data_IF_350964680064
#
_entry.id   IF_350964680064
#
_cell.length_a   1.000
_cell.length_b   1.000
_cell.length_c   1.000
_cell.angle_alpha   90.00
_cell.angle_beta   90.00
_cell.angle_gamma   90.00
#
_symmetry.space_group_name_H-M   'P 1'
#
loop_
_entity.id
_entity.type
_entity.pdbx_description
1 polymer ?
#
# COMPACT_ATOMS: atom_id res chain seq x y z
N UNK A 1 6.01 26.00 3.04
CA UNK A 1 5.19 25.00 1.69
C UNK A 1 4.34 24.30 2.55
N UNK A 2 2.93 24.88 1.56
CA UNK A 2 1.45 24.66 1.45
C UNK A 2 0.93 23.02 0.29
N UNK A 3 0.84 22.24 0.85
CA UNK A 3 0.61 21.09 0.07
C UNK A 3 -0.92 20.63 0.04
N UNK A 4 -1.67 21.15 -0.62
CA UNK A 4 -2.99 20.25 -1.06
C UNK A 4 -3.18 18.49 -1.40
N UNK A 5 -3.45 17.72 -0.98
CA UNK A 5 -3.70 16.36 -0.73
C UNK A 5 -4.60 15.76 -1.50
N UNK A 6 -4.91 15.50 -2.82
CA UNK A 6 -6.47 15.34 -3.52
C UNK A 6 -6.31 13.85 -3.74
N UNK A 7 -7.66 13.10 -2.54
CA UNK A 7 -7.04 11.65 -2.74
C UNK A 7 -8.39 10.74 -3.10
N UNK A 8 -8.32 9.79 -3.79
CA UNK A 8 -9.24 8.80 -3.78
C UNK A 8 -10.21 8.49 -3.26
N UNK A 9 -9.33 8.11 -1.80
CA UNK A 9 -10.66 7.56 -0.98
C UNK A 9 -9.56 7.91 0.07
N UNK A 10 -10.64 7.94 1.68
CA UNK A 10 -10.17 8.53 2.92
C UNK A 10 -9.13 7.71 2.97
N UNK A 11 -7.87 8.58 3.84
CA UNK A 11 -6.42 8.45 3.95
C UNK A 11 -6.83 7.37 5.62
N UNK A 12 -8.07 8.36 6.36
CA UNK A 12 -8.16 7.29 7.87
C UNK A 12 -9.34 6.99 8.28
N UNK A 13 -9.49 5.82 8.95
CA UNK A 13 -8.43 5.11 9.14
C UNK A 13 -7.31 4.70 8.06
N UNK A 14 -6.44 4.00 8.90
CA UNK A 14 -5.50 3.52 7.74
C UNK A 14 -5.54 2.63 7.69
N UNK A 15 -6.71 1.62 7.25
CA UNK A 15 -6.84 0.18 6.99
C UNK A 15 -5.97 -1.03 6.03
N UNK A 16 -6.26 -0.52 4.81
CA UNK A 16 -5.57 -1.35 4.08
C UNK A 16 -4.14 -0.51 3.42
N UNK A 17 -3.51 -1.05 2.25
CA UNK A 17 -2.14 -0.06 1.91
C UNK A 17 -2.33 0.97 1.22
N UNK A 18 -3.19 1.04 0.12
CA UNK A 18 -3.44 2.52 0.37
C UNK A 18 -3.18 4.05 1.14
N UNK A 19 -4.38 3.29 1.69
CA UNK A 19 -4.89 4.28 2.93
C UNK A 19 -4.15 4.37 3.82
N UNK A 20 -2.95 3.33 4.42
CA UNK A 20 -1.97 3.63 4.93
C UNK A 20 -0.92 4.63 4.43
N UNK A 21 -0.54 4.14 3.08
CA UNK A 21 0.26 4.72 2.13
C UNK A 21 0.08 6.76 2.10
N UNK A 22 -1.62 6.67 2.05
CA UNK A 22 -2.12 8.26 1.87
C UNK A 22 -1.83 9.25 3.34
N UNK A 23 -2.16 7.81 4.55
CA UNK A 23 -2.18 8.49 5.41
C UNK A 23 -0.91 8.82 6.30
N UNK A 24 0.34 8.02 5.67
CA UNK A 24 1.70 8.45 6.71
C UNK A 24 2.13 9.27 5.54
N UNK A 25 2.00 9.47 3.85
CA UNK A 25 2.60 10.51 3.61
C UNK A 25 2.12 11.98 3.96
N UNK A 26 0.65 11.81 4.54
CA UNK A 26 0.87 13.34 4.71
C UNK A 26 0.73 13.65 6.29
N UNK A 27 0.69 12.57 6.89
CA UNK A 27 1.64 12.76 8.59
C UNK A 27 3.39 13.28 8.57
N UNK A 28 3.91 12.51 7.35
CA UNK A 28 5.24 13.01 7.45
C UNK A 28 5.53 14.16 6.81
N UNK A 29 4.63 14.83 6.08
CA UNK A 29 4.06 16.22 5.30
C UNK A 29 4.23 17.11 6.57
N UNK A 30 3.34 16.98 7.81
CA UNK A 30 3.17 17.93 9.32
C UNK A 30 4.13 17.75 9.73
N UNK A 31 4.85 16.32 9.98
CA UNK A 31 6.43 16.38 10.70
C UNK A 31 7.10 16.64 10.07
N UNK A 32 6.92 17.42 9.37
CA UNK A 32 8.47 18.44 8.18
C UNK A 32 8.15 19.82 8.12
N UNK A 33 6.99 20.21 8.90
CA UNK A 33 6.61 21.41 8.88
C UNK A 33 5.72 21.85 7.79
N UNK A 34 4.80 21.12 7.04
CA UNK A 34 4.43 21.27 5.67
C UNK A 34 3.21 21.79 6.24
N UNK A 35 2.35 22.69 5.86
CA UNK A 35 0.99 22.93 5.95
C UNK A 35 0.60 22.39 4.85
N UNK A 36 -0.22 21.03 5.38
CA UNK A 36 -1.07 19.97 4.70
C UNK A 36 -2.50 20.38 4.73
N UNK A 37 -3.22 20.81 3.63
CA UNK A 37 -4.68 20.40 3.35
C UNK A 37 -4.94 19.22 2.28
N UNK A 38 -5.90 18.01 2.81
CA UNK A 38 -6.32 16.94 2.37
C UNK A 38 -8.19 17.44 1.72
N UNK A 39 -8.16 17.03 0.61
CA UNK A 39 -9.35 16.64 0.08
C UNK A 39 -9.45 15.54 -0.41
N UNK A 40 -10.51 14.74 -0.10
CA UNK A 40 -10.83 13.36 -0.11
C UNK A 40 -12.32 13.04 -0.86
N UNK A 41 -12.00 11.93 -1.97
CA UNK A 41 -13.34 11.23 -1.62
C UNK A 41 -13.76 10.11 -1.18
N UNK A 42 -14.92 10.28 0.01
CA UNK A 42 -15.44 9.04 0.47
C UNK A 42 -15.78 8.34 0.43
N UNK A 43 -15.53 6.96 -0.31
CA UNK A 43 -16.37 6.34 -1.46
C UNK A 43 -17.27 5.22 -0.53
N UNK A 44 -18.45 4.73 -1.18
CA UNK A 44 -19.27 3.93 -0.60
C UNK A 44 -18.51 2.58 0.09
N UNK A 45 -17.57 2.02 -1.02
CA UNK A 45 -16.87 0.98 -0.45
C UNK A 45 -15.96 1.28 0.98
N UNK A 46 -15.63 2.33 1.06
CA UNK A 46 -15.20 2.55 1.95
C UNK A 46 -15.18 3.58 3.26
N UNK A 47 -16.39 3.66 3.09
CA UNK A 47 -17.41 5.02 3.80
C UNK A 47 -16.24 4.79 5.47
N UNK A 48 -16.27 6.01 5.61
CA UNK A 48 -16.25 6.54 6.90
C UNK A 48 -16.82 7.81 7.27
N UNK A 49 -17.81 7.43 8.46
CA UNK A 49 -18.31 8.74 9.20
C UNK A 49 -17.13 9.87 9.83
N UNK A 50 -17.23 11.33 9.06
CA UNK A 50 -16.86 12.29 9.73
C UNK A 50 -16.28 12.12 10.84
N UNK A 51 -17.17 11.61 12.06
CA UNK A 51 -17.21 11.56 13.40
C UNK A 51 -16.22 10.40 13.88
N UNK A 52 -16.01 9.77 12.95
CA UNK A 52 -14.90 8.70 13.25
C UNK A 52 -13.25 8.62 13.12
N UNK A 53 -13.01 9.99 12.64
CA UNK A 53 -11.75 10.78 12.55
C UNK A 53 -11.55 11.69 13.40
N UNK A 54 -10.25 11.28 14.20
CA UNK A 54 -9.75 12.38 15.44
C UNK A 54 -9.87 13.30 14.82
N UNK A 55 -10.47 14.50 15.71
CA UNK A 55 -10.47 15.94 15.84
C UNK A 55 -8.86 16.68 15.39
N UNK A 56 -7.91 15.99 16.10
CA UNK A 56 -6.25 16.88 15.97
C UNK A 56 -6.06 16.72 14.50
N UNK A 57 -6.69 15.14 14.05
CA UNK A 57 -6.10 14.76 12.23
C UNK A 57 -6.56 15.89 11.39
N UNK A 58 -7.98 15.82 11.61
CA UNK A 58 -8.74 16.88 10.63
C UNK A 58 -8.33 18.72 11.07
N UNK A 59 -7.91 19.07 11.91
CA UNK A 59 -7.35 19.96 12.00
C UNK A 59 -5.72 20.19 11.77
N UNK A 60 -4.87 19.23 12.16
CA UNK A 60 -3.64 19.93 11.50
C UNK A 60 -3.60 18.99 9.92
N UNK A 61 -4.45 18.45 8.98
CA UNK A 61 -4.55 18.14 7.87
C UNK A 61 -5.41 18.83 7.25
N UNK A 62 -6.09 20.31 7.73
CA UNK A 62 -7.34 20.81 6.92
C UNK A 62 -8.31 19.95 6.19
N UNK A 63 -8.72 18.62 6.94
CA UNK A 63 -9.10 17.54 6.59
C UNK A 63 -10.31 17.86 5.98
N UNK A 64 -10.87 17.54 4.41
CA UNK A 64 -12.50 17.79 4.21
C UNK A 64 -12.47 16.38 3.32
N UNK A 65 -13.76 15.77 3.87
CA UNK A 65 -14.62 14.41 2.79
C UNK A 65 -15.30 15.21 2.27
N UNK A 66 -15.86 14.20 0.86
CA UNK A 66 -16.84 14.56 0.40
C UNK A 66 -17.33 13.43 -0.49
N UNK A 67 -18.80 12.66 0.24
CA UNK A 67 -19.15 11.27 -0.33
C UNK A 67 -19.44 11.42 -1.56
N UNK A 68 -19.34 9.96 -1.93
CA UNK A 68 -19.59 9.45 -3.03
C UNK A 68 -19.65 7.93 -3.37
N UNK A 69 -20.64 7.69 -4.13
CA UNK A 69 -20.63 6.27 -4.58
C UNK A 69 -19.94 6.25 -5.89
N UNK A 70 -19.07 5.61 -5.68
CA UNK A 70 -18.38 4.68 -7.04
C UNK A 70 -18.26 3.50 -7.25
N UNK A 71 -19.17 2.51 -7.09
CA UNK A 71 -19.53 1.67 -7.12
C UNK A 71 -19.76 1.24 -8.88
N UNK A 72 -19.35 0.05 -9.34
CA UNK A 72 -19.48 -0.74 -11.01
C UNK A 72 -20.82 -0.09 -10.84
N UNK A 73 -21.37 0.49 -11.89
CA UNK A 73 -22.68 0.22 -12.37
C UNK A 73 -22.88 -0.20 -13.98
N UNK A 74 -23.41 -1.23 -13.97
CA UNK A 74 -23.79 -1.64 -15.30
C UNK A 74 -24.47 -0.50 -16.37
N UNK A 75 -25.23 -0.30 -15.81
CA UNK A 75 -25.49 1.03 -17.19
C UNK A 75 -24.73 1.90 -17.15
N UNK A 76 -23.96 2.49 -16.34
CA UNK A 76 -22.73 3.15 -16.29
C UNK A 76 -21.60 3.08 -17.47
N UNK A 77 -21.48 2.01 -17.14
CA UNK A 77 -20.48 1.37 -17.87
C UNK A 77 -20.61 0.95 -19.48
N UNK A 78 -22.30 0.53 -19.78
CA UNK A 78 -22.69 0.20 -21.18
C UNK A 78 -22.60 1.55 -21.72
N UNK A 79 -23.66 2.66 -21.01
CA UNK A 79 -23.59 4.25 -21.77
C UNK A 79 -21.85 4.55 -22.03
N UNK A 80 -20.94 4.43 -21.40
CA UNK A 80 -19.65 4.33 -21.34
C UNK A 80 -18.95 4.06 -22.74
N UNK A 81 -19.36 3.11 -23.23
CA UNK A 81 -18.90 2.14 -24.65
C UNK A 81 -19.25 3.57 -25.48
N UNK A 82 -20.14 3.89 -25.73
CA UNK A 82 -20.25 5.77 -26.40
C UNK A 82 -19.22 6.87 -25.70
N UNK A 83 -18.30 6.62 -25.03
CA UNK A 83 -17.84 7.87 -24.72
C UNK A 83 -16.14 7.04 -25.08
N UNK A 84 -15.12 8.08 -25.49
CA UNK A 84 -13.75 7.74 -25.49
C UNK A 84 -13.14 7.44 -23.93
N UNK A 85 -13.89 8.31 -23.19
CA UNK A 85 -12.86 7.66 -21.44
C UNK A 85 -12.93 6.49 -20.90
N UNK A 86 -12.15 6.18 -20.29
CA UNK A 86 -12.00 5.26 -19.47
C UNK A 86 -12.99 5.24 -18.74
N UNK A 87 -13.84 4.09 -18.29
CA UNK A 87 -15.21 4.13 -16.93
C UNK A 87 -14.84 4.55 -15.86
N UNK A 88 -13.18 3.05 -15.99
CA UNK A 88 -12.43 3.22 -14.83
C UNK A 88 -12.31 4.76 -14.05
N UNK A 89 -11.91 5.98 -14.76
CA UNK A 89 -11.65 7.03 -14.63
C UNK A 89 -12.81 7.82 -14.54
N UNK A 90 -13.77 8.16 -15.32
CA UNK A 90 -15.32 8.69 -15.35
C UNK A 90 -15.80 8.81 -14.01
N UNK A 91 -15.65 7.15 -13.58
CA UNK A 91 -16.46 6.90 -12.57
C UNK A 91 -15.94 8.21 -11.14
N UNK A 92 -14.43 8.48 -11.31
CA UNK A 92 -14.31 9.43 -9.80
C UNK A 92 -14.12 11.04 -10.20
N UNK A 93 -15.08 11.60 -11.33
CA UNK A 93 -15.44 12.51 -11.65
C UNK A 93 -17.02 12.77 -11.30
N UNK A 94 -17.04 14.08 -10.09
CA UNK A 94 -17.88 14.41 -9.42
C UNK A 94 -17.99 15.85 -9.58
N UNK A 95 -19.50 16.68 -9.70
CA UNK A 95 -19.23 17.91 -9.69
C UNK A 95 -19.22 18.51 -8.35
N UNK A 96 -19.47 17.50 -6.94
CA UNK A 96 -19.62 17.97 -5.96
C UNK A 96 -17.87 18.08 -5.22
N UNK A 97 -17.47 17.56 -6.08
CA UNK A 97 -16.09 17.47 -5.70
C UNK A 97 -15.72 18.32 -5.93
N UNK A 98 -15.43 18.64 -7.26
CA UNK A 98 -15.01 19.80 -8.32
C UNK A 98 -15.41 21.26 -7.47
N UNK A 99 -16.30 20.90 -6.98
CA UNK A 99 -17.13 22.65 -6.14
C UNK A 99 -16.31 23.08 -4.64
N UNK A 100 -16.16 21.63 -3.98
CA UNK A 100 -15.05 21.74 -2.93
C UNK A 100 -13.92 21.67 -3.45
N UNK A 101 -13.33 21.32 -4.42
CA UNK A 101 -12.05 21.37 -4.64
C UNK A 101 -11.97 23.45 -5.00
N UNK A 102 -12.60 23.67 -6.20
CA UNK A 102 -12.84 25.11 -6.67
C UNK A 102 -12.97 25.92 -5.32
N UNK A 103 -13.55 25.77 -4.18
CA UNK A 103 -13.48 26.59 -3.24
C UNK A 103 -12.48 26.53 -2.04
N UNK A 104 -11.88 25.78 -2.29
CA UNK A 104 -10.12 25.25 -1.52
C UNK A 104 -9.44 25.65 -2.23
N UNK A 105 -9.31 25.95 -3.57
CA UNK A 105 -8.28 26.80 -4.12
C UNK A 105 -8.81 28.33 -4.81
N UNK A 106 -9.47 28.94 -4.73
CA UNK A 106 -10.29 30.11 -4.21
C UNK A 106 -9.75 30.79 -2.73
N UNK A 107 -9.58 29.75 -1.62
CA UNK A 107 -9.82 30.35 -0.69
C UNK A 107 -7.94 30.20 0.35
N UNK A 108 -7.09 29.34 -0.53
CA UNK A 108 -6.16 29.07 -0.04
C UNK A 108 -4.89 28.81 -1.22
N UNK A 109 -3.65 30.04 -1.42
CA UNK A 109 -3.07 29.37 -2.81
C UNK A 109 -1.62 28.26 -2.37
N UNK A 110 -1.84 27.20 -2.80
CA UNK A 110 -1.03 26.42 -2.69
C UNK A 110 0.71 25.92 -3.68
N UNK A 111 1.41 25.92 -2.99
CA UNK A 111 3.06 25.31 -3.39
C UNK A 111 2.85 24.41 -4.12
N UNK A 112 2.46 22.92 -3.43
CA UNK A 112 2.23 21.82 -4.75
C UNK A 112 0.40 21.56 -4.49
N UNK A 113 -0.10 21.02 -5.48
CA UNK A 113 -1.21 19.54 -5.29
C UNK A 113 -0.99 18.39 -5.71
N UNK A 114 -0.57 17.97 -4.76
CA UNK A 114 -0.22 16.21 -4.95
C UNK A 114 -1.62 15.45 -4.94
N UNK A 115 -1.83 14.72 -6.69
CA UNK A 115 -2.82 14.01 -7.29
C UNK A 115 -2.19 11.93 -6.33
N UNK A 116 -3.00 11.84 -5.25
CA UNK A 116 -2.97 10.31 -4.83
C UNK A 116 -3.82 9.50 -5.61
N UNK A 117 -2.84 9.01 -6.63
CA UNK A 117 -3.20 8.15 -7.67
C UNK A 117 -3.63 8.63 -9.06
N UNK A 118 -3.78 8.45 -10.23
CA UNK A 118 -4.06 8.35 -11.21
C UNK A 118 -5.19 9.27 -11.43
N UNK A 119 -6.61 8.36 -10.72
CA UNK A 119 -7.69 9.03 -10.49
C UNK A 119 -7.87 10.22 -10.43
N UNK A 120 -7.38 10.68 -9.81
CA UNK A 120 -7.60 12.13 -9.57
C UNK A 120 -6.40 13.09 -10.42
N UNK A 121 -6.36 12.86 -11.42
CA UNK A 121 -6.14 13.28 -12.62
C UNK A 121 -7.10 13.97 -13.51
N UNK A 122 -8.25 13.44 -13.01
CA UNK A 122 -9.61 13.92 -13.92
C UNK A 122 -9.71 15.35 -13.99
N UNK A 123 -9.26 15.40 -12.20
CA UNK A 123 -9.16 17.20 -11.93
C UNK A 123 -8.47 18.54 -12.61
N UNK A 124 -7.02 17.84 -12.66
CA UNK A 124 -6.17 18.85 -14.01
C UNK A 124 -6.91 19.75 -14.59
N UNK A 125 -7.90 19.81 -15.11
CA UNK A 125 -8.15 20.95 -15.94
C UNK A 125 -8.84 22.54 -15.07
N UNK A 126 -9.44 21.67 -13.95
CA UNK A 126 -10.03 22.53 -12.45
C UNK A 126 -8.84 23.13 -11.96
N UNK A 127 -8.06 22.42 -11.49
CA UNK A 127 -6.57 23.15 -10.94
C UNK A 127 -6.12 24.06 -11.73
N UNK A 128 -5.65 23.53 -13.01
CA UNK A 128 -5.51 24.83 -13.59
C UNK A 128 -6.01 25.81 -14.16
N UNK A 129 -6.89 25.83 -14.19
CA UNK A 129 -8.22 27.16 -13.92
C UNK A 129 -7.70 27.94 -12.86
N UNK A 130 -7.66 27.35 -11.54
CA UNK A 130 -8.21 28.16 -10.16
C UNK A 130 -6.35 28.57 -9.94
N UNK A 131 -5.26 27.47 -9.81
CA UNK A 131 -3.91 27.30 -9.07
C UNK A 131 -2.76 27.55 -10.35
N UNK A 132 -2.14 28.26 -9.57
CA UNK A 132 -0.40 28.55 -10.22
C UNK A 132 0.47 26.91 -10.01
N UNK A 133 -0.03 26.48 -8.87
CA UNK A 133 0.43 25.40 -8.16
C UNK A 133 0.96 24.01 -8.90
N UNK A 134 2.39 23.74 -8.63
CA UNK A 134 2.92 22.87 -8.97
C UNK A 134 1.62 21.57 -8.75
N UNK A 135 1.47 20.39 -9.98
CA UNK A 135 1.14 19.45 -10.24
C UNK A 135 1.66 18.09 -10.25
N UNK A 136 2.28 17.37 -8.92
CA UNK A 136 2.24 16.36 -8.85
C UNK A 136 1.70 15.18 -8.88
N UNK A 137 2.19 14.25 -9.75
CA UNK A 137 0.83 12.85 -9.60
C UNK A 137 1.97 11.68 -8.62
N UNK A 138 1.55 11.31 -7.08
CA UNK A 138 1.78 10.30 -6.46
C UNK A 138 1.61 8.95 -7.29
N UNK A 139 2.33 8.34 -7.62
CA UNK A 139 1.69 7.04 -8.84
C UNK A 139 1.62 6.02 -7.81
N UNK A 140 0.94 5.51 -6.99
CA UNK A 140 0.81 4.23 -5.96
C UNK A 140 1.13 2.85 -7.03
N UNK A 141 0.91 2.88 -7.82
CA UNK A 141 0.86 2.22 -9.21
C UNK A 141 1.09 2.85 -10.89
N UNK A 142 1.46 2.05 -11.75
CA UNK A 142 0.94 2.22 -13.12
C UNK A 142 -0.26 1.13 -13.92
N UNK A 143 -1.17 2.04 -13.19
CA UNK A 143 -2.58 1.71 -13.47
C UNK A 143 -2.77 0.51 -15.13
N UNK A 144 -2.69 0.84 -16.23
CA UNK A 144 -2.73 0.63 -17.37
C UNK A 144 -2.03 -1.14 -17.02
N UNK A 145 -0.85 -1.26 -16.54
CA UNK A 145 -0.29 -2.39 -16.51
C UNK A 145 -1.11 -3.39 -15.12
N UNK A 146 -1.65 -2.74 -14.51
CA UNK A 146 -2.15 -3.96 -13.35
C UNK A 146 -3.40 -4.35 -14.36
N UNK A 147 -4.21 -3.71 -14.88
CA UNK A 147 -5.55 -4.54 -15.80
C UNK A 147 -4.97 -5.09 -17.17
N UNK A 148 -3.45 -4.68 -17.60
CA UNK A 148 -2.99 -5.52 -18.59
C UNK A 148 -2.84 -7.09 -18.32
N UNK A 149 -2.69 -7.04 -17.23
CA UNK A 149 -2.14 -7.89 -16.25
C UNK A 149 -3.04 -8.84 -16.32
N UNK A 150 -4.40 -8.40 -15.67
CA UNK A 150 -5.69 -8.89 -15.15
C UNK A 150 -6.35 -9.21 -17.02
N UNK A 151 -6.38 -8.60 -17.72
CA UNK A 151 -6.70 -9.40 -19.46
C UNK A 151 -5.90 -10.40 -19.46
N UNK A 152 -5.34 -10.24 -19.32
CA UNK A 152 -3.86 -11.84 -19.93
C UNK A 152 -4.73 -13.17 -18.80
N UNK A 153 -5.29 -13.24 -17.44
CA UNK A 153 -6.09 -14.33 -17.29
C UNK A 153 -7.74 -14.14 -16.97
N UNK A 154 -8.04 -13.07 -18.19
CA UNK A 154 -9.91 -13.56 -17.78
C UNK A 154 -10.04 -14.14 -19.18
N UNK A 155 -10.87 -15.40 -18.98
CA UNK A 155 -11.27 -16.38 -19.10
C UNK A 155 -12.49 -16.27 -20.66
N UNK A 156 -13.40 -15.05 -19.87
CA UNK A 156 -14.84 -14.71 -20.81
C UNK A 156 -14.19 -13.95 -21.87
N UNK A 157 -14.65 -14.27 -22.78
CA UNK A 157 -14.49 -13.22 -24.11
C UNK A 157 -14.69 -12.40 -24.02
N UNK A 158 -16.34 -12.05 -23.83
CA UNK A 158 -17.08 -10.87 -23.71
C UNK A 158 -16.50 -9.90 -22.91
N UNK A 159 -16.02 -10.24 -21.13
CA UNK A 159 -15.11 -9.75 -20.26
C UNK A 159 -13.87 -9.10 -20.93
N UNK A 160 -12.96 -9.78 -21.88
CA UNK A 160 -11.83 -9.95 -22.23
C UNK A 160 -11.95 -9.03 -22.86
N UNK A 161 -13.07 -8.60 -24.21
CA UNK A 161 -12.84 -7.72 -24.88
C UNK A 161 -13.42 -6.53 -24.13
N UNK A 162 -14.25 -6.24 -23.56
CA UNK A 162 -14.47 -5.10 -22.75
C UNK A 162 -13.43 -4.45 -22.18
N UNK A 163 -12.91 -5.64 -21.09
CA UNK A 163 -11.76 -4.59 -20.28
C UNK A 163 -10.24 -4.67 -21.48
N UNK A 164 -10.24 -5.59 -22.48
CA UNK A 164 -9.43 -4.44 -22.90
C UNK A 164 -9.67 -3.44 -23.81
N UNK A 165 -10.67 -2.91 -24.33
CA UNK A 165 -11.01 -1.56 -24.81
C UNK A 165 -11.22 -0.93 -23.56
N UNK A 166 -11.23 -1.03 -22.29
CA UNK A 166 -11.17 -0.11 -21.20
C UNK A 166 -10.22 0.34 -20.82
N UNK A 167 -8.98 -0.72 -20.68
CA UNK A 167 -7.58 -0.89 -20.26
C UNK A 167 -6.68 -0.12 -21.48
N UNK A 168 -7.15 -0.04 -22.92
CA UNK A 168 -6.85 0.39 -24.04
C UNK A 168 -6.75 2.10 -23.54
N UNK A 169 -8.32 2.16 -22.85
CA UNK A 169 -8.64 3.89 -22.72
C UNK A 169 -7.80 4.45 -21.33
N UNK A 170 -7.95 3.56 -20.14
CA UNK A 170 -6.99 4.40 -19.33
C UNK A 170 -5.50 4.23 -20.09
N UNK A 171 -4.78 3.61 -20.48
CA UNK A 171 -3.32 3.81 -20.98
C UNK A 171 -3.30 4.81 -21.69
N UNK A 172 -3.94 5.29 -22.58
CA UNK A 172 -4.24 6.93 -23.47
C UNK A 172 -4.14 7.67 -22.52
N UNK A 173 -5.40 7.37 -21.30
CA UNK A 173 -5.46 8.76 -20.44
C UNK A 173 -4.12 8.84 -19.26
N UNK A 174 -3.68 7.88 -18.74
CA UNK A 174 -2.19 7.50 -18.07
C UNK A 174 -0.99 8.36 -18.81
N UNK A 175 -1.23 8.28 -20.05
CA UNK A 175 0.06 8.40 -20.92
C UNK A 175 -0.42 10.08 -21.03
N UNK A 176 -1.32 10.69 -21.83
CA UNK A 176 -1.93 11.81 -21.55
C UNK A 176 -1.81 12.74 -20.74
N UNK A 177 -2.26 11.89 -19.25
CA UNK A 177 -2.19 12.97 -18.17
C UNK A 177 -0.77 13.48 -17.90
N UNK A 178 0.26 12.70 -17.98
CA UNK A 178 1.59 12.84 -18.11
C UNK A 178 2.32 14.34 -18.74
N UNK A 179 1.82 14.61 -19.96
CA UNK A 179 2.00 16.23 -20.45
C UNK A 179 1.14 17.28 -19.51
N UNK A 180 0.60 17.07 -18.43
CA UNK A 180 0.25 18.46 -17.76
C UNK A 180 0.35 18.15 -15.92
N UNK A 181 1.41 17.08 -15.73
CA UNK A 181 2.02 17.16 -14.42
C UNK A 181 3.32 17.63 -14.56
N UNK A 182 4.09 18.69 -13.12
CA UNK A 182 5.21 18.90 -13.30
C UNK A 182 6.18 18.34 -12.85
N UNK A 183 5.64 17.18 -12.09
CA UNK A 183 6.65 15.72 -11.72
C UNK A 183 6.12 14.68 -11.40
N UNK A 184 6.72 13.37 -11.20
CA UNK A 184 6.10 12.32 -10.92
C UNK A 184 6.24 11.87 -9.50
N UNK A 185 6.15 11.20 -8.36
CA UNK A 185 6.70 10.66 -7.53
C UNK A 185 6.09 9.13 -6.97
N UNK A 186 6.44 7.92 -7.76
CA UNK A 186 6.53 6.74 -7.36
C UNK A 186 6.97 6.11 -6.37
N UNK A 187 6.50 4.78 -6.44
CA UNK A 187 6.92 4.12 -4.86
C UNK A 187 7.70 3.35 -5.09
N UNK A 188 8.19 3.29 -6.50
CA UNK A 188 9.54 1.86 -6.71
C UNK A 188 10.21 2.60 -7.95
N UNK A 189 11.48 2.10 -7.80
CA UNK A 189 11.96 2.74 -9.10
C UNK A 189 11.96 1.70 -10.55
N UNK A 190 11.35 0.54 -9.70
CA UNK A 190 10.74 -0.04 -11.69
C UNK A 190 9.43 0.59 -11.94
N UNK A 191 8.60 1.44 -11.22
CA UNK A 191 7.67 1.78 -11.80
C UNK A 191 8.46 3.85 -12.37
N UNK A 192 9.12 4.44 -11.86
CA UNK A 192 10.26 4.94 -12.48
C UNK A 192 10.46 5.05 -13.41
N UNK A 193 11.79 3.64 -14.06
CA UNK A 193 12.04 3.22 -14.89
C UNK A 193 10.69 2.91 -16.28
N UNK A 194 9.66 3.02 -16.32
CA UNK A 194 8.30 2.73 -16.69
C UNK A 194 7.75 4.27 -17.07
N UNK A 195 7.78 4.98 -16.44
CA UNK A 195 7.66 6.41 -16.67
C UNK A 195 8.47 7.41 -17.87
N UNK A 196 9.74 6.92 -17.19
CA UNK A 196 10.94 7.41 -18.01
C UNK A 196 10.72 6.76 -19.51
N UNK A 197 10.60 5.40 -19.86
CA UNK A 197 10.34 4.73 -21.01
C UNK A 197 9.11 4.90 -21.81
N UNK A 198 8.22 5.33 -21.04
CA UNK A 198 6.79 5.99 -21.44
C UNK A 198 6.97 7.50 -22.25
N UNK A 199 8.29 8.51 -22.07
CA UNK A 199 8.95 9.87 -21.84
C UNK A 199 8.12 10.63 -21.04
N UNK A 200 8.11 10.28 -20.14
CA UNK A 200 8.26 11.28 -19.20
C UNK A 200 9.34 11.91 -18.92
N UNK A 201 9.85 13.14 -19.19
CA UNK A 201 11.22 14.35 -19.25
C UNK A 201 11.42 14.95 -18.30
N UNK A 202 10.02 15.28 -17.21
CA UNK A 202 10.14 16.22 -16.06
C UNK A 202 10.86 15.46 -14.53
N UNK A 203 10.83 16.28 -13.97
CA UNK A 203 11.57 15.28 -12.22
C UNK A 203 10.98 14.13 -11.93
N UNK A 204 11.21 12.77 -11.38
CA UNK A 204 10.28 11.77 -10.92
C UNK A 204 11.63 11.37 -9.79
N UNK A 205 10.87 11.69 -9.01
CA UNK A 205 11.08 11.27 -7.42
C UNK A 205 10.80 9.81 -6.91
N UNK A 206 11.32 8.64 -6.47
CA UNK A 206 11.13 7.55 -6.13
C UNK A 206 10.95 7.85 -4.40
N UNK A 207 9.72 8.00 -3.98
CA UNK A 207 9.40 7.80 -2.21
C UNK A 207 8.50 6.51 -2.09
N UNK A 208 9.22 5.63 -1.00
CA UNK A 208 8.35 4.71 -0.58
C UNK A 208 7.57 4.89 0.26
N UNK A 209 6.45 4.19 0.76
CA UNK A 209 6.17 4.68 1.60
C UNK A 209 6.42 4.12 3.34
N UNK A 210 6.89 5.12 4.26
CA UNK A 210 6.92 5.05 5.54
C UNK A 210 5.97 4.92 6.15
N UNK A 211 6.82 4.32 7.16
CA UNK A 211 6.29 4.37 8.66
C UNK A 211 6.72 5.23 10.14
N UNK A 212 5.90 5.11 11.07
CA UNK A 212 6.05 6.04 12.19
C UNK A 212 6.73 4.76 12.98
N UNK A 213 8.20 4.83 12.65
CA UNK A 213 8.78 3.45 13.21
C UNK A 213 9.10 3.08 15.04
N UNK A 214 8.72 5.45 15.58
CA UNK A 214 8.86 4.81 16.99
C UNK A 214 7.45 4.40 17.45
N UNK A 215 6.86 4.75 16.94
CA UNK A 215 5.27 4.64 16.94
C UNK A 215 4.96 2.79 17.46
N UNK A 216 5.84 2.47 16.36
CA UNK A 216 5.73 0.53 16.28
C UNK A 216 6.86 -0.27 17.35
N UNK A 217 7.78 0.36 17.71
CA UNK A 217 8.91 0.04 18.78
C UNK A 217 8.39 0.48 20.40
N UNK A 218 7.23 0.74 20.51
CA UNK A 218 6.13 1.06 21.92
C UNK A 218 5.78 -0.45 21.76
N UNK A 219 6.42 -1.23 22.83
CA UNK A 219 6.33 -2.50 23.01
C UNK A 219 4.94 -2.53 24.06
N UNK A 220 4.05 -3.18 23.49
CA UNK A 220 2.78 -3.76 25.00
C UNK A 220 3.45 -4.65 25.68
N UNK A 221 3.12 -4.38 27.21
CA UNK A 221 3.67 -5.50 27.99
C UNK A 221 2.90 -6.60 28.00
N UNK A 222 3.44 -7.22 26.69
CA UNK A 222 2.26 -8.62 26.60
C UNK A 222 3.48 -10.09 26.70
N UNK A 223 3.15 -11.28 26.74
CA UNK A 223 3.66 -12.29 27.01
C UNK A 223 4.19 -12.44 25.92
N UNK A 224 5.22 -12.77 25.13
CA UNK A 224 5.54 -13.63 23.83
C UNK A 224 5.15 -14.82 24.34
N UNK A 225 4.39 -15.58 22.82
CA UNK A 225 3.88 -16.88 22.71
C UNK A 225 5.38 -17.52 22.05
N UNK A 226 5.61 -18.03 22.40
CA UNK A 226 7.40 -18.98 21.84
C UNK A 226 6.88 -20.10 20.80
N UNK A 227 7.98 -20.04 20.39
CA UNK A 227 7.53 -20.87 18.52
C UNK A 227 6.40 -20.70 17.88
N UNK A 228 6.07 -19.47 17.88
CA UNK A 228 4.79 -19.34 17.19
C UNK A 228 5.41 -18.13 15.47
N UNK A 229 4.92 -18.95 14.43
CA UNK A 229 5.26 -18.04 13.21
C UNK A 229 4.05 -17.86 12.73
N UNK A 230 3.80 -16.78 11.93
CA UNK A 230 2.38 -16.43 11.62
C UNK A 230 2.42 -15.53 10.08
N UNK A 231 1.73 -15.68 9.53
CA UNK A 231 1.08 -14.52 8.49
C UNK A 231 0.07 -14.11 8.80
N UNK A 232 0.32 -12.99 9.04
CA UNK A 232 -0.75 -11.82 8.72
C UNK A 232 -1.19 -10.86 7.81
N UNK A 233 -2.29 -11.23 7.04
CA UNK A 233 -2.64 -9.92 5.76
C UNK A 233 -4.53 -10.16 5.48
N UNK A 234 -4.71 -9.68 4.51
CA UNK A 234 -6.47 -9.11 4.18
C UNK A 234 -5.82 -10.17 2.90
N UNK A 235 -6.95 -11.51 3.32
CA UNK A 235 -7.29 -12.53 2.24
C UNK A 235 -8.51 -12.71 1.74
N UNK A 236 -8.79 -11.73 1.31
CA UNK A 236 -9.41 -11.13 -0.02
C UNK A 236 -8.63 -10.93 -1.26
N UNK A 237 -6.99 -10.88 -1.14
CA UNK A 237 -6.29 -10.69 -1.98
C UNK A 237 -5.69 -12.22 -2.40
N UNK A 238 -5.89 -12.60 -3.55
CA UNK A 238 -5.47 -14.09 -3.59
C UNK A 238 -4.64 -14.32 -3.55
N UNK A 239 -3.14 -13.34 -3.74
CA UNK A 239 -1.47 -13.74 -3.41
C UNK A 239 -1.79 -14.65 -1.99
N UNK A 240 -2.20 -13.81 -1.38
CA UNK A 240 -2.42 -14.32 0.31
C UNK A 240 -2.45 -15.70 0.87
N UNK A 241 -4.02 -15.69 0.22
CA UNK A 241 -4.45 -17.01 -0.08
C UNK A 241 -3.52 -18.13 -0.43
N UNK A 242 -2.96 -18.31 -1.29
CA UNK A 242 -2.22 -19.14 -2.61
C UNK A 242 -0.92 -19.33 -1.16
N UNK A 243 -0.55 -17.95 -0.59
CA UNK A 243 0.90 -17.81 -0.01
C UNK A 243 0.48 -19.08 1.39
N UNK A 244 -0.56 -19.02 1.97
CA UNK A 244 -0.56 -19.82 3.05
C UNK A 244 -0.81 -21.26 2.53
N UNK A 245 -1.70 -21.08 1.80
CA UNK A 245 -2.03 -22.68 1.26
C UNK A 245 -0.24 -23.40 0.81
N UNK A 246 0.29 -22.68 0.24
CA UNK A 246 1.30 -23.49 -0.33
C UNK A 246 2.53 -23.36 0.74
N UNK A 247 2.80 -22.47 1.86
CA UNK A 247 3.30 -22.88 2.97
C UNK A 247 2.77 -23.91 3.33
N UNK A 248 1.58 -24.12 3.90
CA UNK A 248 0.66 -25.85 4.63
C UNK A 248 1.24 -26.80 3.82
N UNK A 249 0.87 -26.57 2.90
CA UNK A 249 0.98 -27.86 2.10
C UNK A 249 2.93 -28.38 1.49
N UNK A 250 3.41 -27.45 1.79
CA UNK A 250 4.61 -28.04 1.36
C UNK A 250 5.76 -27.73 2.24
N UNK A 251 5.93 -27.19 3.37
CA UNK A 251 6.48 -26.43 4.52
C UNK A 251 6.24 -27.06 6.29
N UNK A 252 4.86 -26.82 6.37
CA UNK A 252 4.35 -26.98 7.51
C UNK A 252 5.06 -28.21 7.93
N UNK A 253 4.49 -29.14 7.64
CA UNK A 253 4.45 -30.57 8.07
C UNK A 253 5.93 -30.98 8.23
N UNK A 254 6.90 -30.62 7.71
CA UNK A 254 7.97 -30.79 8.19
C UNK A 254 8.57 -29.94 8.91
N UNK A 255 8.12 -28.56 8.90
CA UNK A 255 8.21 -27.96 10.24
C UNK A 255 8.44 -28.29 11.57
N UNK A 256 7.04 -28.89 11.28
CA UNK A 256 6.34 -29.56 12.80
C UNK A 256 7.20 -30.85 13.20
N UNK A 257 7.79 -31.86 11.83
CA UNK A 257 8.38 -32.78 12.41
C UNK A 257 9.87 -32.42 13.19
N UNK A 258 10.28 -31.45 12.84
CA UNK A 258 11.22 -30.63 13.34
C UNK A 258 11.36 -30.00 14.66
N UNK A 259 10.51 -29.32 14.79
CA UNK A 259 9.82 -28.72 16.24
C UNK A 259 8.48 -29.09 16.35
N UNK A 260 8.45 -30.25 16.90
CA UNK A 260 7.24 -30.62 17.80
C UNK A 260 5.65 -29.59 18.37
N UNK A 261 6.51 -28.62 19.13
CA UNK A 261 6.06 -27.39 19.78
C UNK A 261 5.66 -26.24 18.74
N UNK A 262 6.28 -25.91 17.24
CA UNK A 262 5.77 -24.90 16.79
C UNK A 262 4.21 -24.79 16.73
N UNK A 263 3.88 -23.29 16.49
CA UNK A 263 2.23 -23.32 16.55
C UNK A 263 2.58 -21.73 14.95
N UNK A 264 1.59 -22.44 14.12
CA UNK A 264 1.35 -21.76 12.93
C UNK A 264 0.05 -21.01 13.18
N UNK A 265 -0.18 -19.15 12.57
CA UNK A 265 -0.92 -18.63 13.08
C UNK A 265 -1.03 -17.98 11.74
N UNK A 266 -2.38 -18.32 11.40
CA UNK A 266 -2.66 -17.39 10.00
C UNK A 266 -3.92 -16.54 10.51
N UNK A 267 -3.53 -15.36 9.91
CA UNK A 267 -4.42 -14.31 10.72
C UNK A 267 -4.75 -13.17 9.66
N UNK A 268 -5.91 -12.72 9.55
CA UNK A 268 -6.54 -11.52 9.08
C UNK A 268 -7.80 -11.53 8.39
N UNK A 269 -8.52 -10.46 8.28
CA UNK A 269 -9.72 -10.41 7.75
C UNK A 269 -10.27 -10.98 6.08
N UNK A 270 -11.54 -11.33 5.68
CA UNK A 270 -12.12 -11.75 4.63
C UNK A 270 -11.49 -13.25 4.43
N UNK A 271 -11.49 -14.17 5.76
CA UNK A 271 -10.40 -15.53 5.41
C UNK A 271 -11.50 -16.37 4.94
N UNK A 272 -11.24 -17.11 3.53
CA UNK A 272 -12.10 -17.79 2.62
C UNK A 272 -12.81 -19.22 3.62
N UNK A 273 -13.79 -19.63 3.30
CA UNK A 273 -14.22 -20.60 4.12
C UNK A 273 -13.38 -21.29 4.08
N UNK A 274 -12.51 -22.59 2.82
CA UNK A 274 -11.36 -23.52 2.96
C UNK A 274 -10.57 -23.48 4.31
N UNK A 275 -9.88 -21.93 4.30
CA UNK A 275 -8.92 -21.66 4.72
C UNK A 275 -9.51 -21.50 6.58
N UNK A 276 -10.69 -21.11 6.75
CA UNK A 276 -11.35 -21.05 8.12
C UNK A 276 -11.69 -22.48 8.74
N UNK A 277 -11.63 -24.03 8.17
CA UNK A 277 -11.84 -25.28 8.08
C UNK A 277 -10.13 -25.73 8.35
N UNK A 278 -9.15 -25.51 8.10
CA UNK A 278 -8.34 -25.86 8.42
C UNK A 278 -7.44 -26.56 9.56
N UNK A 279 -8.44 -28.09 9.14
CA UNK A 279 -7.74 -29.06 10.76
C UNK A 279 -5.93 -29.50 10.63
N UNK A 280 -5.13 -28.46 10.93
CA UNK A 280 -3.84 -29.07 10.83
C UNK A 280 -3.33 -29.00 12.23
N UNK A 281 -2.74 -30.11 12.68
CA UNK A 281 -1.82 -30.20 14.05
C UNK A 281 -1.23 -28.46 13.67
N UNK A 282 -1.50 -28.07 15.72
CA UNK A 282 -0.88 -26.84 15.65
C UNK A 282 -0.60 -25.82 14.90
N UNK A 283 -1.90 -25.54 14.20
CA UNK A 283 -2.25 -24.50 13.42
C UNK A 283 -3.41 -23.73 14.01
N UNK A 284 -3.33 -22.34 13.97
CA UNK A 284 -4.43 -21.70 14.48
C UNK A 284 -4.90 -20.04 13.63
N UNK A 285 -6.15 -20.37 13.03
CA UNK A 285 -6.86 -19.36 11.91
C UNK A 285 -7.60 -18.32 13.66
N UNK A 286 -7.38 -17.15 12.98
CA UNK A 286 -7.85 -15.82 13.32
C UNK A 286 -8.59 -15.04 12.26
N UNK A 287 -9.94 -14.54 12.27
CA UNK A 287 -10.28 -13.72 10.81
C UNK A 287 -10.04 -12.77 11.72
N UNK A 288 -10.28 -12.22 12.52
CA UNK A 288 -10.32 -11.04 12.55
C UNK A 288 -8.77 -10.20 13.68
N UNK A 289 -8.24 -9.24 13.63
CA UNK A 289 -7.13 -8.65 14.83
C UNK A 289 -7.67 -7.38 14.92
N UNK A 290 -8.25 -8.07 16.16
CA UNK A 290 -8.66 -6.20 17.02
C UNK A 290 -7.17 -5.36 16.94
N UNK A 291 -6.30 -5.59 17.44
CA UNK A 291 -5.08 -5.06 17.82
C UNK A 291 -4.00 -5.33 17.17
N UNK A 292 -3.77 -5.30 16.27
CA UNK A 292 -2.06 -5.68 15.42
C UNK A 292 -0.92 -5.72 16.05
N UNK A 293 -0.50 -4.40 16.67
CA UNK A 293 0.28 -4.05 17.82
C UNK A 293 0.44 -5.21 18.67
N UNK A 294 -0.73 -5.46 19.41
CA UNK A 294 -0.63 -6.72 20.51
C UNK A 294 -0.17 -7.88 19.37
N UNK A 295 -0.83 -8.74 18.16
CA UNK A 295 -0.55 -9.48 17.61
C UNK A 295 0.63 -9.58 17.14
N UNK A 296 1.21 -9.06 16.81
CA UNK A 296 3.41 -8.66 16.63
C UNK A 296 3.87 -9.04 17.54
N UNK A 297 3.49 -8.01 18.95
CA UNK A 297 4.22 -8.52 19.91
C UNK A 297 4.34 -9.75 20.54
N UNK A 298 2.99 -10.50 20.52
CA UNK A 298 2.81 -12.00 20.68
C UNK A 298 3.08 -13.18 20.07
N UNK A 299 3.58 -12.88 18.73
CA UNK A 299 4.07 -13.56 17.51
C UNK A 299 5.82 -13.51 17.85
N UNK A 300 6.15 -14.58 17.56
CA UNK A 300 7.95 -14.05 16.92
C UNK A 300 8.15 -14.27 15.54
N UNK A 301 7.94 -15.07 14.84
CA UNK A 301 8.43 -15.46 13.44
C UNK A 301 7.38 -14.67 12.38
N UNK A 302 7.71 -13.45 11.37
CA UNK A 302 6.48 -13.59 10.54
C UNK A 302 7.14 -14.22 9.61
N UNK A 303 5.95 -14.46 8.26
CA UNK A 303 6.15 -15.50 7.15
C UNK A 303 5.41 -14.56 6.02
N UNK A 304 5.97 -14.55 4.64
CA UNK A 304 5.58 -13.79 3.64
C UNK A 304 5.74 -14.83 2.58
N UNK A 305 5.69 -16.06 2.11
CA UNK A 305 5.29 -16.78 1.48
C UNK A 305 4.62 -16.68 0.07
N UNK A 306 4.94 -15.37 -0.40
CA UNK A 306 4.39 -14.71 -1.43
C UNK A 306 4.43 -15.63 -3.18
N UNK A 307 3.89 -16.25 -3.81
CA UNK A 307 4.55 -16.70 -5.22
C UNK A 307 4.27 -15.44 -6.64
N UNK A 308 2.75 -14.39 -6.07
CA UNK A 308 2.84 -13.70 -7.26
C UNK A 308 2.29 -12.74 -6.34
N UNK A 309 1.90 -11.80 -7.18
CA UNK A 309 1.38 -10.48 -7.33
C UNK A 309 2.85 -9.00 -7.18
N UNK A 310 2.18 -7.69 -7.25
CA UNK A 310 3.33 -6.53 -7.07
C UNK A 310 3.44 -5.64 -6.55
N UNK A 311 4.22 -4.56 -6.45
CA UNK A 311 4.62 -3.50 -5.63
C UNK A 311 4.88 -3.86 -4.36
N UNK A 312 5.09 -2.76 -3.57
CA UNK A 312 5.77 -2.82 -2.00
C UNK A 312 4.87 -3.51 -1.31
N UNK A 313 5.48 -4.19 -0.43
CA UNK A 313 4.73 -5.18 0.66
C UNK A 313 4.70 -4.05 2.16
N UNK A 314 3.74 -3.16 2.06
CA UNK A 314 4.05 -2.45 3.58
C UNK A 314 3.55 -3.85 4.84
N UNK A 315 3.30 -4.50 5.12
CA UNK A 315 3.42 -5.49 5.26
C UNK A 315 4.69 -5.80 6.22
N UNK A 316 5.67 -6.28 5.28
CA UNK A 316 7.01 -6.75 5.48
C UNK A 316 7.75 -5.15 6.64
N UNK A 317 7.39 -4.32 5.88
CA UNK A 317 8.06 -2.52 6.52
C UNK A 317 7.42 -2.84 8.22
N UNK A 318 6.08 -3.08 8.04
CA UNK A 318 5.67 -3.02 9.35
C UNK A 318 6.08 -3.71 10.18
N UNK A 319 6.17 -5.50 9.75
CA UNK A 319 7.31 -6.49 10.54
C UNK A 319 8.92 -5.97 10.97
N UNK A 320 9.02 -5.26 9.85
CA UNK A 320 10.87 -5.06 10.54
C UNK A 320 10.62 -3.92 11.15
N UNK A 321 9.83 -2.80 11.17
CA UNK A 321 9.50 -1.81 12.77
C UNK A 321 9.32 -2.34 13.74
N UNK A 322 8.01 -3.52 13.63
CA UNK A 322 8.20 -4.01 14.69
C UNK A 322 9.31 -5.28 15.28
N UNK A 323 10.56 -5.00 14.71
CA UNK A 323 11.66 -5.82 14.92
C UNK A 323 11.18 -7.35 14.65
N UNK A 324 10.42 -7.60 13.71
CA UNK A 324 10.04 -9.59 13.36
C UNK A 324 11.32 -9.74 12.84
N UNK A 325 11.49 -11.33 13.11
CA UNK A 325 12.42 -11.73 12.32
C UNK A 325 11.36 -12.31 11.08
N UNK A 326 11.92 -11.81 9.40
CA UNK A 326 11.11 -12.10 8.19
C UNK A 326 11.39 -13.37 7.85
N UNK A 327 10.72 -14.75 7.34
CA UNK A 327 11.14 -15.29 6.06
C UNK A 327 10.53 -14.76 5.22
N UNK A 328 10.74 -14.75 3.74
CA UNK A 328 9.59 -14.51 2.84
C UNK A 328 10.28 -15.03 1.31
N UNK A 329 10.54 -14.78 0.43
CA UNK A 329 10.23 -15.33 -1.11
C UNK A 329 10.83 -14.20 -1.43
N UNK A 330 10.89 -14.17 -2.78
CA UNK A 330 11.98 -12.74 -3.22
C UNK A 330 10.78 -12.07 -3.79
N UNK A 331 9.84 -12.40 -4.46
CA UNK A 331 7.98 -12.18 -4.63
C UNK A 331 7.46 -11.26 -3.75
N UNK A 332 7.76 -12.23 -2.53
CA UNK A 332 7.16 -11.41 -1.10
C UNK A 332 8.00 -10.18 -1.00
N UNK A 333 9.43 -10.09 -0.73
CA UNK A 333 10.16 -9.20 -0.49
C UNK A 333 10.32 -7.95 -1.93
N UNK A 334 9.15 -8.03 -3.08
CA UNK A 334 9.69 -6.72 -3.92
C UNK A 334 9.56 -5.69 -3.80
N UNK A 335 10.84 -4.76 -4.12
CA UNK A 335 10.74 -3.40 -4.13
C UNK A 335 11.37 -3.18 -2.59
N UNK A 336 11.98 -4.25 -1.83
CA UNK A 336 12.34 -3.45 -1.03
C UNK A 336 14.53 -3.85 -0.71
N UNK A 337 15.07 -3.38 -0.41
CA UNK A 337 16.42 -3.17 -0.89
C UNK A 337 16.99 -4.19 0.58
N UNK A 338 16.07 -4.93 0.58
CA UNK A 338 16.82 -6.14 2.01
C UNK A 338 18.69 -6.58 1.39
N UNK A 339 18.73 -6.83 2.71
CA UNK A 339 20.51 -7.27 2.45
C UNK A 339 19.55 -9.18 3.17
N UNK A 340 19.90 -10.12 2.55
CA UNK A 340 19.67 -11.76 3.15
C UNK A 340 20.43 -11.75 4.06
N UNK A 341 19.55 -12.80 4.82
CA UNK A 341 20.59 -12.94 6.56
C UNK A 341 21.09 -11.91 7.47
N UNK A 342 20.72 -10.48 7.10
CA UNK A 342 20.69 -9.64 7.99
C UNK A 342 19.41 -9.01 8.54
N UNK A 343 18.74 -8.43 7.50
CA UNK A 343 17.54 -7.69 8.23
C UNK A 343 15.93 -8.56 7.53
N UNK A 344 16.20 -10.02 6.40
CA UNK A 344 15.42 -10.45 5.97
C UNK A 344 15.92 -11.88 5.61
N UNK A 345 15.52 -12.87 6.10
CA UNK A 345 15.73 -14.37 5.25
C UNK A 345 14.70 -14.49 3.55
N UNK A 346 15.24 -14.91 2.82
CA UNK A 346 14.94 -15.11 1.72
C UNK A 346 15.27 -16.48 1.30
N UNK A 347 13.89 -17.06 0.89
CA UNK A 347 13.79 -18.79 0.73
C UNK A 347 12.87 -18.70 -0.36
N UNK A 348 13.27 -19.48 -1.41
CA UNK A 348 11.86 -19.26 -2.42
C UNK A 348 11.87 -20.70 -2.70
N UNK A 349 12.80 -21.95 -2.41
CA UNK A 349 12.27 -23.34 -2.44
C UNK A 349 11.69 -23.77 -0.98
N UNK A 350 10.85 -24.51 -0.99
CA UNK A 350 9.94 -25.26 0.20
C UNK A 350 10.98 -25.45 1.07
N UNK A 351 12.55 -26.62 0.89
CA UNK A 351 13.43 -26.88 1.70
C UNK A 351 14.04 -25.81 2.08
N UNK A 352 14.13 -24.20 1.49
CA UNK A 352 15.04 -23.70 2.25
C UNK A 352 14.29 -22.63 2.96
N UNK A 353 12.79 -22.78 2.59
CA UNK A 353 12.23 -22.14 3.13
C UNK A 353 11.66 -22.86 5.05
N UNK A 354 11.57 -23.83 4.77
CA UNK A 354 11.92 -25.11 6.12
C UNK A 354 12.74 -24.63 6.85
N UNK A 355 13.88 -24.88 5.99
CA UNK A 355 15.23 -24.24 6.84
C UNK A 355 15.80 -23.42 7.45
N UNK A 356 15.04 -22.28 6.77
CA UNK A 356 15.05 -20.87 7.14
C UNK A 356 14.32 -20.76 8.73
N UNK A 357 12.76 -21.16 8.74
CA UNK A 357 12.26 -21.09 9.89
C UNK A 357 12.48 -21.55 10.93
N UNK A 358 12.72 -23.49 10.56
CA UNK A 358 13.12 -24.25 11.63
C UNK A 358 14.72 -23.52 12.52
N UNK A 359 15.58 -22.78 11.52
CA UNK A 359 16.71 -22.08 12.30
C UNK A 359 16.17 -21.44 13.42
N UNK A 360 15.55 -20.32 12.60
CA UNK A 360 15.04 -19.12 14.08
C UNK A 360 14.00 -19.47 14.90
N UNK A 361 13.18 -21.30 14.94
CA UNK A 361 12.91 -21.71 15.67
C UNK A 361 13.66 -22.37 16.68
N UNK A 362 14.86 -22.56 16.47
CA UNK A 362 15.27 -23.37 17.27
C UNK A 362 17.42 -22.45 17.83
N UNK A 363 16.78 -21.73 17.42
CA UNK A 363 18.92 -20.23 17.58
C UNK A 363 18.01 -19.58 17.61
N UNK A 364 17.66 -18.95 19.35
CA UNK A 364 17.50 -17.64 19.58
C UNK A 364 18.40 -16.26 19.62
N UNK A 365 19.72 -16.52 19.38
CA UNK A 365 20.57 -16.27 18.95
C UNK A 365 20.51 -15.18 17.32
N UNK A 366 20.46 -16.13 16.63
CA UNK A 366 20.20 -15.41 14.96
C UNK A 366 18.75 -15.24 15.20
N UNK A 367 17.56 -15.53 15.88
CA UNK A 367 16.55 -15.10 15.99
C UNK A 367 16.69 -13.56 16.42
N UNK A 368 17.14 -13.08 17.33
CA UNK A 368 17.90 -11.87 17.77
C UNK A 368 18.77 -10.59 16.85
N UNK A 369 19.45 -11.65 16.26
CA UNK A 369 19.83 -10.65 15.38
C UNK A 369 19.88 -10.87 14.10
N UNK A 370 18.69 -11.38 13.76
CA UNK A 370 17.43 -11.02 12.46
C UNK A 370 16.91 -9.80 13.17
N UNK A 371 15.91 -9.44 14.03
CA UNK A 371 14.97 -8.72 14.81
C UNK A 371 15.79 -7.61 14.95
N UNK A 372 17.31 -7.32 15.17
CA UNK A 372 17.89 -6.21 15.16
C UNK A 372 18.51 -5.68 13.82
N UNK A 373 18.80 -6.70 12.94
CA UNK A 373 18.93 -6.11 11.72
C UNK A 373 17.70 -5.17 11.09
N UNK A 374 16.51 -6.25 11.37
CA UNK A 374 15.10 -5.77 10.72
C UNK A 374 14.71 -4.31 10.95
N UNK A 375 14.74 -4.11 12.20
CA UNK A 375 14.57 -2.77 12.94
C UNK A 375 15.71 -1.93 12.46
N UNK A 376 16.61 -2.46 12.99
CA UNK A 376 17.58 -1.34 12.05
C UNK A 376 18.05 -0.46 10.61
N UNK A 377 17.13 -1.50 9.90
CA UNK A 377 16.92 -1.47 8.76
C UNK A 377 15.45 -0.70 8.62
N UNK A 378 14.28 -0.99 9.42
CA UNK A 378 13.19 -0.28 9.11
C UNK A 378 13.53 1.52 9.84
N UNK A 379 14.05 1.35 10.23
CA UNK A 379 14.50 3.17 10.94
C UNK A 379 15.75 3.93 9.99
N UNK A 380 16.23 2.86 9.11
CA UNK A 380 17.56 3.79 8.37
C UNK A 380 16.23 4.15 7.14
N UNK A 381 15.93 3.32 6.31
CA UNK A 381 15.17 3.30 5.00
C UNK A 381 13.60 3.71 4.98
N UNK A 382 12.55 3.25 6.18
CA UNK A 382 11.23 3.07 6.42
C UNK A 382 10.74 4.31 7.10
N UNK A 383 11.58 4.54 8.01
CA UNK A 383 11.18 6.10 9.03
C UNK A 383 10.61 7.26 8.12
N UNK A 384 9.22 7.21 8.30
CA UNK A 384 8.75 8.34 7.78
C UNK A 384 8.96 9.81 7.55
N UNK A 385 9.94 10.33 8.64
CA UNK A 385 9.69 11.86 9.10
C UNK A 385 11.08 11.77 7.86
N UNK A 386 11.98 11.20 7.56
CA UNK A 386 13.19 10.41 6.95
C UNK A 386 12.29 10.60 5.48
N UNK A 387 11.37 9.54 5.45
CA UNK A 387 11.41 9.72 3.52
C UNK A 387 10.66 11.09 3.30
N UNK A 388 9.93 11.22 3.93
CA UNK A 388 8.83 13.13 3.33
C UNK A 388 9.76 13.72 3.84
N UNK A 389 10.63 13.68 4.44
CA UNK A 389 11.91 14.86 4.32
C UNK A 389 12.70 15.11 2.98
N UNK A 390 13.35 13.67 2.51
CA UNK A 390 13.28 14.06 1.16
C UNK A 390 12.73 14.47 0.24
N UNK A 391 11.03 14.00 0.02
CA UNK A 391 10.28 14.51 -0.59
C UNK A 391 9.95 15.73 -0.53
N UNK A 392 10.27 16.26 0.78
CA UNK A 392 9.60 18.05 0.82
C UNK A 392 11.49 18.57 0.24
N UNK A 393 12.29 18.26 0.58
CA UNK A 393 13.51 18.36 -0.08
C UNK A 393 13.35 18.35 -1.82
N UNK A 394 12.87 17.37 -2.43
CA UNK A 394 12.69 17.20 -3.80
C UNK A 394 11.71 18.31 -4.30
N UNK A 395 10.79 18.51 -3.73
CA UNK A 395 10.00 19.58 -4.04
C UNK A 395 10.22 20.87 -4.05
N UNK A 396 11.08 21.44 -2.98
CA UNK A 396 11.71 22.68 -2.67
C UNK A 396 12.59 23.01 -3.44
N UNK A 397 13.85 21.78 -4.28
CA UNK A 397 14.89 21.93 -4.68
C UNK A 397 14.49 22.22 -6.33
N UNK A 398 13.77 20.78 -6.43
CA UNK A 398 13.59 20.65 -8.33
C UNK A 398 12.51 21.09 -8.53
N UNK A 399 11.95 21.74 -7.92
CA UNK A 399 10.42 22.50 -8.33
C UNK A 399 10.22 23.84 -7.87
N UNK A 400 10.85 24.67 -6.90
CA UNK A 400 11.22 25.55 -6.45
C UNK A 400 9.80 26.43 -5.72
N UNK A 401 9.41 25.00 -5.16
CA UNK A 401 7.68 25.30 -3.80
C UNK A 401 7.92 25.77 -2.95
#
# INVERSE_FOLDING_TARGET
>A
MRVLQICNKAPYPPNDGSSIAIYNMGAGFIANGTELHVLTINTKKHFKPDGNIPQEYKNNAHYQSVYQNTDVNAFGALFNLFSSQSYFVSRFYFRKFENALVAKLKATDFDIIQLEGLFMATYIPVIKKYSKAKIVLRAHNIEYLIWERHLKNESSALKKWYLGLQTKRLKNFELETLKHLDAIVTITDFDKSIFEKEGFKKPIYTCITGVDVNDYKKKVSEQKKPKTIFHFASMDWMPNVEAVEWFLNNCWKSILKQVPDAKFVMAGRNMPPHLKKVNEPNVLVIEEVENSRKFYNEHEIMLVPLASGSGLRIKIIEGMAYGKPIVSTAVGAEGINYTNGKNILIANLPKDFIKAVVDLLKDDSKRIELEKGALSFAEQEFDNGKVVSGLVGFYKNELNA
#
